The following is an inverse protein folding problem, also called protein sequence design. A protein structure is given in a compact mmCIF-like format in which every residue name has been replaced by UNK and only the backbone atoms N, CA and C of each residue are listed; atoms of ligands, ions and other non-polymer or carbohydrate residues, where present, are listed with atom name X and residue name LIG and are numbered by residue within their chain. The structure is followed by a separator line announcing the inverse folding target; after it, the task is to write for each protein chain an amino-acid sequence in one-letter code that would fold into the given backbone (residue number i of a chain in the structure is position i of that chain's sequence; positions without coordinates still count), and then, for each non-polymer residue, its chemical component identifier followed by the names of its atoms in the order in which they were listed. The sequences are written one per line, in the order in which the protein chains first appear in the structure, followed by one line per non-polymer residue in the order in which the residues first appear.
data_IF_590331927542
#
_entry.id   IF_590331927542
#
_cell.length_a   1.000
_cell.length_b   1.000
_cell.length_c   1.000
_cell.angle_alpha   90.00
_cell.angle_beta   90.00
_cell.angle_gamma   90.00
#
_symmetry.space_group_name_H-M   'P 1'
#
loop_
_entity.id
_entity.type
_entity.pdbx_description
1 polymer ?
#
# COMPACT_ATOMS: atom_id res chain seq x y z
N UNK A 1 2.19 12.75 -7.50
CA UNK A 1 1.95 12.17 -8.74
C UNK A 1 2.46 10.84 -9.17
N UNK A 2 3.38 10.53 -7.55
CA UNK A 2 4.08 9.59 -7.77
C UNK A 2 3.58 7.73 -7.46
N UNK A 3 2.66 8.34 -6.51
CA UNK A 3 2.18 6.84 -5.36
C UNK A 3 1.46 6.02 -6.64
N UNK A 4 1.17 6.15 -7.76
CA UNK A 4 0.79 4.93 -8.29
C UNK A 4 1.95 4.17 -9.17
N UNK A 5 3.23 4.73 -9.14
CA UNK A 5 4.58 4.54 -9.23
C UNK A 5 4.98 2.63 -8.60
N UNK A 6 5.56 1.88 -9.52
CA UNK A 6 5.89 0.96 -8.69
C UNK A 6 7.56 0.75 -8.86
N UNK A 7 8.29 -0.47 -7.78
CA UNK A 7 9.55 -0.52 -7.72
C UNK A 7 9.84 -1.42 -9.25
N UNK A 8 9.22 -2.12 -8.94
CA UNK A 8 9.83 -2.67 -10.87
C UNK A 8 9.45 -1.84 -12.48
N UNK A 9 9.03 -0.78 -12.26
CA UNK A 9 8.47 0.42 -13.28
C UNK A 9 7.46 -0.15 -13.82
N UNK A 10 6.63 -1.08 -13.61
CA UNK A 10 5.06 -1.16 -13.72
C UNK A 10 3.95 -0.12 -13.64
N UNK A 11 4.47 0.58 -13.11
CA UNK A 11 3.23 1.59 -12.36
C UNK A 11 3.59 2.78 -13.16
N UNK A 12 2.96 3.60 -13.19
CA UNK A 12 2.17 5.26 -14.11
C UNK A 12 2.65 6.58 -13.25
N UNK A 13 3.13 7.63 -13.95
CA UNK A 13 2.63 7.80 -15.54
C UNK A 13 3.87 7.84 -16.31
N UNK A 14 5.04 7.69 -15.49
CA UNK A 14 6.28 7.52 -16.06
C UNK A 14 7.06 6.54 -16.12
N UNK A 15 6.26 5.29 -15.01
CA UNK A 15 7.22 3.80 -15.17
C UNK A 15 8.76 4.00 -14.38
N UNK A 16 8.58 5.06 -13.38
CA UNK A 16 9.87 4.76 -12.61
C UNK A 16 9.81 3.93 -11.64
N UNK A 17 10.94 3.55 -11.44
CA UNK A 17 11.95 2.16 -10.94
C UNK A 17 12.42 2.95 -9.47
N UNK A 18 12.43 1.94 -8.69
CA UNK A 18 13.15 2.12 -7.69
C UNK A 18 13.78 3.88 -6.59
N UNK A 19 15.10 3.69 -6.65
CA UNK A 19 14.60 4.84 -6.02
C UNK A 19 14.88 5.81 -6.75
N UNK A 20 14.38 6.29 -8.18
CA UNK A 20 13.48 7.42 -8.89
C UNK A 20 12.06 7.97 -8.39
N UNK A 21 11.63 6.72 -7.61
CA UNK A 21 10.46 7.21 -6.83
C UNK A 21 11.07 7.53 -5.09
N UNK A 22 10.59 8.55 -5.19
CA UNK A 22 10.47 9.25 -3.61
C UNK A 22 9.45 8.95 -2.31
N UNK A 23 10.62 8.61 -1.66
CA UNK A 23 9.97 8.02 -0.32
C UNK A 23 8.99 8.33 0.14
N UNK A 24 7.97 9.81 -0.10
CA UNK A 24 6.99 9.89 0.37
C UNK A 24 5.83 9.09 -0.67
N UNK A 25 6.27 8.98 -1.87
CA UNK A 25 5.18 8.31 -2.55
C UNK A 25 5.25 6.82 -2.31
N UNK A 26 6.10 6.26 -2.08
CA UNK A 26 6.11 4.66 -1.80
C UNK A 26 5.35 4.48 -0.57
N UNK A 27 5.57 5.12 0.55
CA UNK A 27 4.61 5.67 1.72
C UNK A 27 2.82 5.86 1.34
N UNK A 28 2.49 6.38 0.25
CA UNK A 28 1.83 6.83 -0.22
C UNK A 28 0.50 5.51 -0.91
N UNK A 29 1.85 5.08 -1.34
CA UNK A 29 1.94 3.95 -2.66
C UNK A 29 0.78 2.51 -1.73
N UNK A 30 1.72 2.25 -0.61
CA UNK A 30 1.15 1.20 -0.08
C UNK A 30 0.03 1.81 1.16
N UNK A 31 -0.08 2.81 1.40
CA UNK A 31 -1.26 2.98 2.32
C UNK A 31 -2.64 3.06 1.39
N UNK A 32 -2.34 3.48 0.24
CA UNK A 32 -3.62 3.62 -1.15
C UNK A 32 -4.09 2.45 -1.34
N UNK A 33 -3.32 1.35 -1.04
CA UNK A 33 -3.34 -0.03 -1.80
C UNK A 33 -4.18 -0.79 -0.76
N UNK A 34 -3.75 -0.56 0.81
CA UNK A 34 -3.93 -0.99 2.06
C UNK A 34 -5.63 -0.18 2.54
N UNK A 35 -5.91 1.17 2.19
CA UNK A 35 -6.92 1.32 2.23
C UNK A 35 -8.24 1.11 1.32
N UNK A 36 -7.70 1.49 -0.18
CA UNK A 36 -8.45 0.81 -1.28
C UNK A 36 -9.16 -0.32 -1.22
N UNK A 37 -8.28 -1.30 -0.50
CA UNK A 37 -8.50 -2.62 -0.37
C UNK A 37 -10.05 -3.09 0.50
N UNK A 38 -9.19 -2.45 2.40
CA UNK A 38 -10.68 -2.44 3.51
C UNK A 38 -11.34 -1.81 3.09
N UNK A 39 -11.55 -0.50 1.84
CA UNK A 39 -12.68 0.22 2.14
C UNK A 39 -13.87 0.17 1.03
N UNK A 40 -14.87 -0.02 1.69
CA UNK A 40 -16.41 -0.44 0.84
C UNK A 40 -16.96 0.37 -0.32
N UNK A 41 -16.33 0.35 -1.86
CA UNK A 41 -16.92 0.64 -3.08
C UNK A 41 -17.86 0.17 -3.72
N UNK A 42 -18.66 0.84 -4.26
CA UNK A 42 -19.94 0.60 -4.71
C UNK A 42 -20.14 -1.18 -5.79
N UNK A 43 -19.34 -1.22 -6.20
CA UNK A 43 -18.68 -2.42 -6.80
C UNK A 43 -18.00 -3.63 -6.06
N UNK A 44 -17.38 -3.31 -5.07
CA UNK A 44 -16.56 -4.33 -4.65
C UNK A 44 -16.63 -4.35 -2.88
N UNK A 45 -17.39 -5.20 -2.17
CA UNK A 45 -16.98 -4.96 -0.42
C UNK A 45 -16.05 -4.94 -0.07
N UNK A 46 -15.39 -4.19 0.73
CA UNK A 46 -14.66 -4.10 1.46
C UNK A 46 -13.59 -5.89 1.41
N UNK A 47 -12.58 -5.99 1.76
CA UNK A 47 -11.55 -7.23 1.82
C UNK A 47 -11.37 -6.90 3.34
N UNK A 48 -10.88 -7.93 4.01
CA UNK A 48 -10.12 -7.78 5.48
C UNK A 48 -9.13 -7.08 5.35
N UNK A 49 -8.31 -6.93 6.89
CA UNK A 49 -7.40 -6.03 7.07
C UNK A 49 -6.41 -7.21 6.50
N UNK A 50 -6.24 -8.57 6.97
CA UNK A 50 -5.36 -9.57 6.69
C UNK A 50 -5.32 -9.96 5.24
N UNK A 51 -6.10 -9.56 4.29
CA UNK A 51 -6.06 -9.67 3.12
C UNK A 51 -5.13 -8.86 2.24
N UNK A 52 -5.50 -7.40 2.59
CA UNK A 52 -4.69 -6.14 2.57
C UNK A 52 -3.53 -6.59 2.62
N UNK A 53 -2.83 -6.53 3.92
CA UNK A 53 -1.81 -7.03 4.36
C UNK A 53 -1.07 -8.04 3.38
N UNK A 54 -1.90 -9.13 3.43
CA UNK A 54 -0.87 -9.98 2.37
C UNK A 54 -0.59 -9.77 1.04
N UNK A 55 -1.56 -9.37 0.34
CA UNK A 55 -1.18 -8.24 -0.78
C UNK A 55 -0.09 -7.71 -0.87
N UNK A 56 0.16 -6.48 -0.02
CA UNK A 56 1.35 -5.66 -0.01
C UNK A 56 2.72 -6.57 0.20
N UNK A 57 2.66 -7.44 1.77
CA UNK A 57 3.71 -8.37 1.73
C UNK A 57 4.35 -9.46 0.50
N UNK A 58 3.46 -9.97 0.05
CA UNK A 58 3.67 -10.78 -1.34
C UNK A 58 3.99 -10.11 -2.05
N UNK A 59 3.75 -8.86 -2.60
CA UNK A 59 4.44 -8.01 -3.98
C UNK A 59 5.66 -6.91 -3.20
N UNK A 60 6.02 -6.97 -2.02
CA UNK A 60 7.20 -6.64 -1.18
C UNK A 60 8.75 -6.61 -2.03
N UNK A 61 9.74 -5.72 -2.61
CA UNK A 61 10.42 -5.71 -3.58
C UNK A 61 10.47 -5.93 -4.79
N UNK A 62 9.56 -5.69 -4.99
CA UNK A 62 8.72 -6.03 -6.51
C UNK A 62 8.09 -4.80 -7.16
N UNK A 63 6.43 -4.50 -6.61
CA UNK A 63 6.04 -3.41 -6.26
C UNK A 63 5.89 -2.38 -5.17
N UNK A 64 6.25 -3.08 -4.03
CA UNK A 64 6.33 -1.90 -3.29
C UNK A 64 7.68 -2.16 -2.27
N UNK A 65 7.82 -0.57 -1.81
CA UNK A 65 9.00 -0.84 -0.81
C UNK A 65 9.05 -1.83 0.46
N UNK A 66 10.22 -2.50 0.67
CA UNK A 66 10.17 -3.41 1.87
C UNK A 66 10.10 -2.78 3.04
N UNK A 67 10.54 -1.48 3.28
CA UNK A 67 10.71 -1.00 4.19
C UNK A 67 9.20 -0.32 4.52
N UNK A 68 8.94 0.09 4.00
CA UNK A 68 7.46 0.98 3.99
C UNK A 68 6.45 -0.22 4.14
N UNK A 69 6.37 -1.61 3.75
CA UNK A 69 5.44 -2.54 3.53
C UNK A 69 5.52 -3.08 5.17
N UNK A 70 7.09 -3.39 5.37
CA UNK A 70 7.45 -3.07 6.72
C UNK A 70 6.94 -2.67 8.01
N UNK A 71 6.79 -1.19 7.67
CA UNK A 71 6.12 -0.02 8.81
C UNK A 71 4.58 -0.34 8.68
N UNK A 72 4.23 -0.42 7.46
CA UNK A 72 2.34 -0.41 7.36
C UNK A 72 2.45 -1.87 8.84
N UNK A 73 2.84 -2.69 8.09
CA UNK A 73 2.39 -4.26 8.62
C UNK A 73 2.53 -3.82 10.44
N UNK A 74 3.85 -3.19 10.62
CA UNK A 74 3.73 -3.11 12.29
C UNK A 74 2.92 -1.92 13.03
N UNK A 75 2.40 -1.15 12.17
CA UNK A 75 1.15 -0.36 12.20
C UNK A 75 0.48 -0.78 12.87
N UNK A 76 -0.29 -1.54 11.77
CA UNK A 76 -1.54 -2.10 12.49
C UNK A 76 -1.62 -3.84 13.53
N UNK A 77 -0.01 -4.20 13.17
CA UNK A 77 0.05 -5.87 14.05
C UNK A 77 0.84 -5.91 15.38
N UNK A 78 1.39 -4.55 15.82
CA UNK A 78 2.03 -4.24 16.84
C UNK A 78 1.62 -3.26 17.75
N UNK A 79 1.40 -2.15 16.54
CA UNK A 79 0.58 -0.87 17.51
C UNK A 79 -0.76 -0.53 17.65
N UNK A 80 -1.75 -1.91 17.04
CA UNK A 80 -2.93 -2.17 17.10
C UNK A 80 -3.35 -1.08 16.42
N UNK A 81 -2.73 -0.29 15.17
CA UNK A 81 -3.82 1.04 14.74
C UNK A 81 -5.17 -0.03 14.29
N UNK A 82 -6.10 0.79 14.55
CA UNK A 82 -7.38 0.46 13.95
C UNK A 82 -7.93 2.14 12.90
N UNK A 83 -8.90 1.61 11.71
CA UNK A 83 -9.36 3.01 11.07
C UNK A 83 -10.90 3.21 12.09
N UNK A 84 -10.84 4.20 12.15
CA UNK A 84 -12.02 4.82 13.19
C UNK A 84 -13.03 5.22 12.12
N UNK A 85 -14.12 3.88 12.47
CA UNK A 85 -15.21 4.02 12.09
C UNK A 85 -16.03 5.40 11.47
N UNK A 86 -15.83 5.85 10.56
CA UNK A 86 -16.54 6.52 9.75
C UNK A 86 -17.80 6.24 9.42
N UNK A 87 -18.47 6.65 10.30
CA UNK A 87 -19.94 6.51 10.42
C UNK A 87 -20.91 6.38 8.75
#
# INVERSE_FOLDING_TARGET
YQHHERLDGSGYPRGLKGDEILLEARILAVADVVEAMISHRPYRPALTLNVALKEVTENSGTLYDPEVVKACRELFLKKKFRFENSR
#
